data_IF_672588333761
#
_entry.id   IF_672588333761
#
_cell.length_a   1.000
_cell.length_b   1.000
_cell.length_c   1.000
_cell.angle_alpha   90.00
_cell.angle_beta   90.00
_cell.angle_gamma   90.00
#
_symmetry.space_group_name_H-M   'P 1'
#
loop_
_entity.id
_entity.type
_entity.pdbx_description
1 polymer ?
#
# COMPACT_ATOMS: atom_id res chain seq x y z
N UNK A 1 28.32 -2.05 0.54
CA UNK A 1 26.47 -2.00 0.41
C UNK A 1 25.96 -1.99 -0.85
N UNK A 2 25.53 -3.30 -0.88
CA UNK A 2 24.38 -3.39 -2.10
C UNK A 2 23.24 -3.09 -2.01
N UNK A 3 22.62 -1.94 -2.59
CA UNK A 3 21.53 -1.52 -2.58
C UNK A 3 20.16 -2.34 -3.17
N UNK A 4 19.32 -1.95 -2.68
CA UNK A 4 18.08 -2.83 -3.30
C UNK A 4 17.85 -2.93 -4.79
N UNK A 5 18.51 -3.67 -5.39
CA UNK A 5 18.46 -3.49 -6.72
C UNK A 5 16.59 -3.72 -7.05
N UNK A 6 16.08 -3.45 -7.47
CA UNK A 6 14.57 -3.54 -8.35
C UNK A 6 15.05 -4.58 -9.08
N UNK A 7 15.04 -5.94 -8.37
CA UNK A 7 14.41 -6.97 -9.15
C UNK A 7 13.44 -7.57 -10.52
N UNK A 8 13.56 -6.94 -12.08
CA UNK A 8 12.18 -7.03 -12.36
C UNK A 8 11.27 -7.92 -12.60
N UNK A 9 10.28 -7.76 -12.80
CA UNK A 9 8.99 -8.95 -12.60
C UNK A 9 9.22 -9.79 -13.49
N UNK A 10 9.74 -9.88 -14.69
CA UNK A 10 9.92 -10.78 -15.79
C UNK A 10 11.10 -12.19 -15.12
N UNK A 11 11.95 -11.55 -14.33
CA UNK A 11 13.18 -12.39 -13.89
C UNK A 11 12.75 -13.28 -12.91
N UNK A 12 11.38 -12.62 -11.56
CA UNK A 12 11.02 -13.14 -10.53
C UNK A 12 10.12 -14.30 -11.54
N UNK A 13 9.16 -13.89 -12.33
CA UNK A 13 8.42 -14.61 -13.19
C UNK A 13 8.91 -16.03 -13.69
N UNK A 14 10.29 -15.51 -14.59
CA UNK A 14 10.80 -16.90 -15.20
C UNK A 14 11.71 -17.25 -13.79
N UNK A 15 12.44 -17.55 -12.62
CA UNK A 15 12.54 -17.54 -12.22
C UNK A 15 11.71 -18.77 -11.19
N UNK A 16 10.37 -18.57 -10.69
CA UNK A 16 8.78 -19.26 -10.80
C UNK A 16 8.66 -19.98 -11.63
N UNK A 17 8.76 -20.30 -12.64
CA UNK A 17 8.64 -20.84 -13.67
C UNK A 17 9.61 -22.19 -14.20
N UNK A 18 10.60 -21.62 -14.25
CA UNK A 18 11.75 -22.61 -14.51
C UNK A 18 11.95 -23.52 -12.90
N UNK A 19 11.47 -23.15 -11.47
CA UNK A 19 11.25 -23.99 -11.07
C UNK A 19 9.96 -24.63 -10.56
N UNK A 20 8.77 -24.35 -11.25
CA UNK A 20 7.89 -25.01 -11.57
C UNK A 20 7.62 -26.16 -12.26
N UNK A 21 8.79 -25.73 -13.43
CA UNK A 21 9.00 -27.44 -14.81
C UNK A 21 10.60 -27.95 -14.21
N UNK A 22 10.48 -27.91 -12.47
CA UNK A 22 11.55 -29.10 -11.97
C UNK A 22 13.27 -28.48 -12.24
N UNK A 23 13.36 -27.51 -12.71
CA UNK A 23 14.80 -27.00 -12.70
C UNK A 23 15.29 -27.28 -10.88
N UNK A 24 16.65 -27.12 -11.11
CA UNK A 24 17.78 -26.70 -9.61
C UNK A 24 17.61 -25.30 -8.90
N UNK A 25 17.85 -25.10 -8.16
CA UNK A 25 17.78 -24.03 -7.50
C UNK A 25 18.96 -23.28 -7.93
N UNK A 26 20.32 -23.75 -8.23
CA UNK A 26 21.81 -23.48 -8.32
C UNK A 26 21.14 -23.10 -9.71
N UNK A 27 21.16 -24.34 -11.15
CA UNK A 27 20.75 -23.78 -12.38
C UNK A 27 20.34 -22.50 -12.38
N UNK A 28 19.27 -22.59 -12.18
CA UNK A 28 18.23 -20.83 -12.17
C UNK A 28 18.59 -19.99 -11.60
N UNK A 29 19.63 -20.11 -10.09
CA UNK A 29 20.11 -18.88 -9.96
C UNK A 29 21.70 -18.58 -10.56
N UNK A 30 22.20 -19.40 -11.26
CA UNK A 30 23.44 -20.03 -12.24
C UNK A 30 22.88 -18.54 -13.72
N UNK A 31 21.71 -19.11 -14.18
CA UNK A 31 21.28 -18.46 -15.61
C UNK A 31 20.66 -17.48 -15.25
N UNK A 32 20.15 -16.86 -13.93
CA UNK A 32 19.43 -15.96 -13.46
C UNK A 32 20.42 -14.41 -13.20
N UNK A 33 21.38 -15.17 -12.56
CA UNK A 33 22.20 -14.17 -12.08
C UNK A 33 21.59 -13.42 -10.38
N UNK A 34 20.62 -14.51 -10.01
CA UNK A 34 19.85 -13.85 -8.41
C UNK A 34 20.52 -14.66 -7.70
N UNK A 35 20.59 -14.44 -6.50
CA UNK A 35 20.87 -15.42 -5.14
C UNK A 35 19.94 -16.07 -4.97
N UNK A 36 19.92 -17.58 -4.28
CA UNK A 36 18.83 -18.75 -3.97
C UNK A 36 17.84 -18.16 -2.47
N UNK A 37 18.81 -17.32 -1.51
CA UNK A 37 17.87 -16.21 -1.10
C UNK A 37 16.41 -15.60 -1.47
N UNK A 38 16.87 -15.06 -2.78
CA UNK A 38 16.23 -13.98 -3.46
C UNK A 38 14.71 -15.27 -3.95
N UNK A 39 15.12 -15.81 -4.54
CA UNK A 39 13.91 -17.55 -5.48
C UNK A 39 13.20 -17.84 -4.61
N UNK A 40 13.65 -18.22 -3.33
CA UNK A 40 13.08 -18.88 -2.05
C UNK A 40 12.33 -17.84 -1.53
N UNK A 41 12.83 -16.48 -1.64
CA UNK A 41 11.72 -15.04 -1.08
C UNK A 41 10.40 -15.35 -2.19
N UNK A 42 10.78 -15.06 -2.98
CA UNK A 42 9.73 -15.06 -4.24
C UNK A 42 8.42 -16.30 -4.40
N UNK A 43 9.16 -17.01 -4.29
CA UNK A 43 8.16 -18.12 -4.01
C UNK A 43 7.22 -18.50 -2.69
N UNK A 44 7.74 -17.85 -1.74
CA UNK A 44 7.28 -17.67 -0.30
C UNK A 44 6.28 -16.90 -0.59
N UNK A 45 6.38 -15.53 -1.13
CA UNK A 45 5.14 -15.19 -1.22
C UNK A 45 4.68 -15.06 -2.24
N UNK A 46 4.65 -15.70 -3.56
CA UNK A 46 3.98 -16.11 -4.32
C UNK A 46 2.93 -17.70 -3.71
N UNK A 47 3.23 -18.23 -2.88
CA UNK A 47 2.84 -19.60 -2.22
C UNK A 47 1.81 -18.59 -1.30
N UNK A 48 1.60 -17.39 -0.64
CA UNK A 48 1.32 -16.54 0.43
C UNK A 48 0.24 -15.77 -0.33
N UNK A 49 0.41 -15.14 -1.91
CA UNK A 49 -0.81 -14.07 -2.34
C UNK A 49 -0.99 -14.64 -3.98
N UNK A 50 -0.44 -15.63 -4.07
CA UNK A 50 -0.62 -16.19 -5.57
C UNK A 50 -0.57 -15.38 -6.65
N UNK A 51 0.75 -14.32 -6.38
CA UNK A 51 0.89 -13.11 -7.23
C UNK A 51 2.47 -12.84 -6.96
N UNK A 52 2.77 -12.51 -7.86
CA UNK A 52 4.45 -12.58 -8.40
C UNK A 52 4.71 -11.13 -8.31
N UNK A 53 3.30 -10.56 -8.19
CA UNK A 53 3.76 -9.25 -7.54
C UNK A 53 4.49 -8.41 -6.10
N UNK A 54 4.88 -7.74 -6.61
CA UNK A 54 5.87 -7.11 -5.26
C UNK A 54 5.13 -6.47 -3.99
N UNK A 55 5.02 -7.28 -3.02
CA UNK A 55 4.50 -6.53 -2.03
C UNK A 55 4.46 -4.89 -1.71
N UNK A 56 3.41 -4.29 -1.79
CA UNK A 56 3.53 -2.81 -1.31
C UNK A 56 4.58 -3.17 -0.72
N UNK A 57 5.41 -1.74 -0.42
CA UNK A 57 6.14 -1.60 0.35
C UNK A 57 6.24 -1.16 1.82
N UNK A 58 6.54 -2.14 2.77
CA UNK A 58 6.21 -1.24 4.24
C UNK A 58 5.84 -0.14 4.73
N UNK A 59 7.03 0.62 3.63
CA UNK A 59 7.08 1.89 4.24
C UNK A 59 5.80 3.03 3.31
N UNK A 60 4.56 2.31 3.22
CA UNK A 60 3.50 2.98 3.27
C UNK A 60 3.55 3.76 4.55
N UNK A 61 3.63 4.95 4.74
CA UNK A 61 3.68 6.14 6.18
C UNK A 61 2.47 5.11 6.85
N UNK A 62 2.34 6.07 8.13
CA UNK A 62 1.00 5.34 9.10
C UNK A 62 -0.45 5.88 8.35
N UNK A 63 -1.05 4.70 8.57
CA UNK A 63 -2.55 4.62 7.73
C UNK A 63 -3.06 5.64 8.16
N UNK A 64 -3.95 6.53 6.90
CA UNK A 64 -4.36 7.57 7.23
C UNK A 64 -5.48 7.52 8.36
N UNK A 65 -4.97 8.46 9.59
CA UNK A 65 -5.40 8.87 10.56
C UNK A 65 -7.41 8.61 10.53
N UNK A 66 -7.93 9.21 9.79
CA UNK A 66 -8.82 9.60 9.31
C UNK A 66 -9.29 7.46 8.17
N UNK A 67 -9.84 6.59 8.85
CA UNK A 67 -11.04 5.50 8.74
C UNK A 67 -11.49 5.98 7.47
N UNK A 68 -11.66 5.08 6.39
CA UNK A 68 -13.12 5.18 5.33
C UNK A 68 -14.13 5.49 6.17
N UNK A 69 -14.73 4.88 6.91
CA UNK A 69 -16.01 5.37 7.44
C UNK A 69 -15.84 6.93 8.24
N UNK A 70 -15.08 7.76 8.67
CA UNK A 70 -14.92 9.14 8.62
C UNK A 70 -15.20 9.70 7.66
N UNK A 71 -14.26 8.99 6.68
CA UNK A 71 -14.00 10.17 5.44
C UNK A 71 -15.74 10.20 4.90
N UNK A 72 -16.13 8.85 4.73
CA UNK A 72 -18.02 9.07 4.00
C UNK A 72 -18.62 9.95 4.92
N UNK A 73 -17.97 9.86 6.20
CA UNK A 73 -19.06 10.79 7.16
C UNK A 73 -19.01 12.46 7.08
N UNK A 74 -17.92 12.56 6.96
CA UNK A 74 -17.86 14.35 6.78
C UNK A 74 -18.20 13.67 4.61
N UNK A 75 -18.30 13.23 4.18
CA UNK A 75 -18.75 13.44 2.91
C UNK A 75 -19.95 13.61 3.05
N UNK A 76 -20.80 12.62 3.73
CA UNK A 76 -22.10 12.67 4.07
C UNK A 76 -22.77 14.44 5.11
N UNK A 77 -21.54 14.64 5.70
CA UNK A 77 -22.10 16.38 6.29
C UNK A 77 -21.88 17.21 5.26
N UNK A 78 -20.88 17.15 4.25
CA UNK A 78 -20.48 18.10 3.50
C UNK A 78 -21.88 18.23 2.05
N UNK A 79 -22.40 16.69 2.09
CA UNK A 79 -23.46 16.98 1.22
C UNK A 79 -25.30 17.59 1.67
N UNK A 80 -24.90 17.47 2.89
CA UNK A 80 -26.28 17.60 3.72
C UNK A 80 -26.19 19.06 3.80
N UNK A 81 -25.12 19.92 3.75
CA UNK A 81 -24.73 21.19 3.79
C UNK A 81 -23.18 21.26 3.70
N UNK A 82 -23.34 21.68 2.62
CA UNK A 82 -22.37 22.45 1.54
C UNK A 82 -21.51 23.73 2.14
N UNK A 83 -22.03 24.51 2.98
CA UNK A 83 -21.72 25.82 3.70
C UNK A 83 -20.90 25.76 5.27
N UNK A 84 -20.79 24.60 5.21
CA UNK A 84 -19.59 24.22 7.01
C UNK A 84 -18.65 24.68 6.33
N UNK A 85 -18.01 25.57 7.70
CA UNK A 85 -16.55 25.86 7.69
C UNK A 85 -15.66 24.56 8.68
N UNK A 86 -14.33 24.50 7.83
CA UNK A 86 -13.97 23.76 8.24
C UNK A 86 -13.27 23.48 9.74
N UNK A 87 -13.15 24.13 10.41
CA UNK A 87 -13.60 24.01 12.03
C UNK A 87 -14.42 23.66 12.64
N UNK A 88 -15.94 23.87 11.77
CA UNK A 88 -16.89 23.55 12.59
C UNK A 88 -17.27 21.91 11.98
N UNK A 89 -16.58 20.99 11.01
CA UNK A 89 -16.77 20.14 10.70
C UNK A 89 -14.98 19.09 11.84
N UNK A 90 -13.85 19.91 12.22
CA UNK A 90 -13.52 19.85 13.05
C UNK A 90 -14.02 19.41 14.48
N UNK A 91 -14.69 20.78 14.81
CA UNK A 91 -15.66 20.39 15.93
C UNK A 91 -16.90 19.33 15.91
N UNK A 92 -17.52 19.05 15.11
CA UNK A 92 -18.76 18.09 14.93
C UNK A 92 -17.32 16.31 14.99
N UNK A 93 -16.47 16.37 14.48
CA UNK A 93 -15.50 15.50 14.51
C UNK A 93 -15.07 15.22 16.30
N UNK A 94 -14.67 16.14 16.93
CA UNK A 94 -14.73 15.75 18.12
C UNK A 94 -15.82 15.88 19.10
N UNK A 95 -17.16 16.33 18.77
CA UNK A 95 -18.01 16.16 19.21
C UNK A 95 -18.70 14.61 19.66
N UNK A 96 -19.20 14.29 18.13
CA UNK A 96 -19.41 12.96 17.67
C UNK A 96 -18.84 12.06 17.66
N UNK A 97 -17.44 12.18 17.19
CA UNK A 97 -16.53 10.64 16.88
C UNK A 97 -15.64 10.80 17.88
N UNK A 98 -14.95 11.97 18.71
CA UNK A 98 -14.55 11.77 20.03
C UNK A 98 -13.12 11.94 18.81
N UNK A 99 -12.41 12.24 17.84
CA UNK A 99 -11.78 12.36 17.16
C UNK A 99 -11.07 13.74 17.00
N UNK A 100 -9.97 13.99 17.21
CA UNK A 100 -9.17 15.02 17.33
C UNK A 100 -7.84 15.20 16.19
N UNK A 101 -8.47 15.74 15.20
CA UNK A 101 -7.70 16.04 14.40
C UNK A 101 -7.37 17.65 13.99
N UNK A 102 -6.34 17.80 13.19
CA UNK A 102 -5.61 19.48 12.90
C UNK A 102 -6.36 19.85 11.59
N UNK A 103 -6.76 21.09 11.57
CA UNK A 103 -6.91 21.15 10.11
C UNK A 103 -6.40 21.00 8.94
N UNK A 104 -5.00 21.01 9.75
CA UNK A 104 -3.85 20.84 8.37
C UNK A 104 -4.09 19.37 7.69
N UNK A 105 -4.29 18.09 8.66
CA UNK A 105 -4.86 17.05 8.51
C UNK A 105 -5.97 16.57 7.71
N UNK A 106 -7.05 17.25 8.01
CA UNK A 106 -8.18 17.19 7.37
C UNK A 106 -8.28 17.84 5.41
N UNK A 107 -7.63 18.73 5.82
CA UNK A 107 -7.28 19.65 4.39
C UNK A 107 -6.21 18.40 3.34
N UNK A 108 -4.96 18.29 3.91
CA UNK A 108 -4.43 17.26 3.21
C UNK A 108 -5.27 15.79 2.18
N UNK A 109 -6.04 15.49 3.04
CA UNK A 109 -6.99 14.38 2.73
C UNK A 109 -7.73 14.40 1.58
N UNK A 110 -8.79 15.55 1.27
CA UNK A 110 -9.70 15.83 0.35
C UNK A 110 -8.60 15.96 -1.03
N UNK A 111 -7.84 16.24 -1.13
CA UNK A 111 -6.50 15.84 -2.14
C UNK A 111 -6.45 14.63 -2.99
N UNK A 112 -6.51 14.11 -2.08
CA UNK A 112 -5.54 12.65 -2.38
C UNK A 112 -6.97 11.54 -2.67
N UNK A 113 -7.75 12.28 -2.33
CA UNK A 113 -9.61 11.63 -3.23
C UNK A 113 -10.15 12.12 -4.12
N UNK A 114 -9.58 12.87 -4.75
CA UNK A 114 -9.48 13.79 -5.90
C UNK A 114 -11.28 14.41 -6.10
N UNK A 115 -11.11 15.60 -4.83
CA UNK A 115 -12.25 16.61 -4.84
C UNK A 115 -11.59 17.78 -5.51
N UNK A 116 -11.15 17.85 -6.54
CA UNK A 116 -11.30 19.31 -7.58
C UNK A 116 -11.69 18.67 -8.74
#
# INVERSE_FOLDING_TARGET
TMGNRCISNDIKECALHLWEIGWTMEDICFSLGVSCSSVYHWEAIFNELSAVAQRPSPLQGPTQILTQALLAACEWLFKEESDLYLDEVITWLALVHKIQISSATLSHNPQEIGLT
#
